data_IF_089705020784
#
_entry.id   IF_089705020784
#
_cell.length_a   1.000
_cell.length_b   1.000
_cell.length_c   1.000
_cell.angle_alpha   90.00
_cell.angle_beta   90.00
_cell.angle_gamma   90.00
#
_symmetry.space_group_name_H-M   'P 1'
#
loop_
_entity.id
_entity.type
_entity.pdbx_description
1 polymer ?
#
# COMPACT_ATOMS: atom_id res chain seq x y z
N UNK A 1 -16.27 -1.48 5.34
CA UNK A 1 -15.93 -1.34 4.32
C UNK A 1 -16.87 -0.96 3.35
N UNK A 2 -17.59 -2.00 2.80
CA UNK A 2 -18.88 -1.06 2.12
C UNK A 2 -19.60 0.13 2.59
N UNK A 3 -19.96 0.21 3.84
CA UNK A 3 -20.72 1.47 4.28
C UNK A 3 -20.09 2.53 4.87
N UNK A 4 -18.90 2.48 4.75
CA UNK A 4 -17.65 3.72 4.55
C UNK A 4 -17.39 4.44 3.50
N UNK A 5 -17.75 3.37 2.61
CA UNK A 5 -16.87 4.30 0.93
C UNK A 5 -18.17 4.48 0.48
N UNK A 6 -19.56 3.60 0.78
CA UNK A 6 -21.23 4.92 -0.18
C UNK A 6 -21.84 5.59 0.79
N UNK A 7 -20.99 5.93 2.58
CA UNK A 7 -20.89 7.01 2.74
C UNK A 7 -20.04 8.49 2.30
N UNK A 8 -19.06 8.13 2.18
CA UNK A 8 -18.11 8.56 1.53
C UNK A 8 -18.39 9.44 -0.27
N UNK A 9 -18.90 8.36 -0.81
CA UNK A 9 -19.28 8.81 -2.00
C UNK A 9 -20.51 9.20 -2.10
N UNK A 10 -21.38 9.03 -1.21
CA UNK A 10 -22.82 9.78 -0.54
C UNK A 10 -22.40 11.56 -0.52
N UNK A 11 -21.06 11.73 0.22
CA UNK A 11 -20.95 13.07 0.94
C UNK A 11 -20.24 13.53 -0.52
N UNK A 12 -19.15 12.75 -1.32
CA UNK A 12 -18.50 13.45 -2.79
C UNK A 12 -20.16 14.05 -3.62
N UNK A 13 -20.63 13.46 -3.81
CA UNK A 13 -22.28 13.66 -4.56
C UNK A 13 -22.78 14.74 -3.80
N UNK A 14 -23.17 14.58 -2.63
CA UNK A 14 -23.90 16.69 -1.55
C UNK A 14 -22.59 17.14 -1.90
N UNK A 15 -21.39 17.23 -2.24
CA UNK A 15 -20.91 18.26 -1.93
C UNK A 15 -20.16 18.75 -3.41
N UNK A 16 -20.92 18.02 -4.57
CA UNK A 16 -20.36 18.02 -6.12
C UNK A 16 -19.23 17.82 -5.97
N UNK A 17 -18.31 16.92 -5.20
CA UNK A 17 -16.69 16.57 -5.47
C UNK A 17 -16.35 16.35 -6.43
N UNK A 18 -15.60 16.49 -7.78
CA UNK A 18 -14.77 15.94 -8.74
C UNK A 18 -13.64 15.15 -8.34
N UNK A 19 -13.26 14.29 -9.37
CA UNK A 19 -12.21 13.47 -9.30
C UNK A 19 -11.33 14.12 -9.67
N UNK A 20 -11.11 14.68 -10.13
CA UNK A 20 -10.08 16.32 -10.55
C UNK A 20 -9.77 17.09 -8.79
N UNK A 21 -11.07 17.17 -8.71
CA UNK A 21 -10.73 17.64 -6.91
C UNK A 21 -10.16 17.24 -5.92
N UNK A 22 -10.45 15.84 -5.71
CA UNK A 22 -9.68 15.19 -5.38
C UNK A 22 -8.44 14.79 -5.73
N UNK A 23 -7.91 14.43 -6.65
CA UNK A 23 -6.55 14.53 -7.47
C UNK A 23 -5.57 15.36 -6.72
N UNK A 24 -6.65 16.52 -7.28
CA UNK A 24 -5.84 17.89 -7.05
C UNK A 24 -5.41 17.82 -5.46
N UNK A 25 -6.05 17.69 -4.67
CA UNK A 25 -5.50 17.50 -3.04
C UNK A 25 -4.44 16.76 -2.79
N UNK A 26 -4.85 15.55 -3.51
CA UNK A 26 -3.59 14.22 -3.13
C UNK A 26 -2.53 14.46 -4.04
N UNK A 27 -2.34 15.44 -5.13
CA UNK A 27 -1.38 15.85 -5.67
C UNK A 27 -0.11 16.90 -5.08
N UNK A 28 -0.81 17.51 -3.87
CA UNK A 28 -0.26 18.38 -3.17
C UNK A 28 -0.16 17.75 -1.75
N UNK A 29 -0.19 16.60 -1.50
CA UNK A 29 0.63 16.03 -0.52
C UNK A 29 1.66 15.03 -0.91
N UNK A 30 2.61 15.33 0.01
CA UNK A 30 4.01 14.88 0.00
C UNK A 30 4.37 13.23 0.34
N UNK A 31 5.39 12.95 0.11
CA UNK A 31 6.03 11.32 0.82
C UNK A 31 6.12 11.59 2.19
N UNK A 32 5.95 10.68 2.96
CA UNK A 32 6.68 10.51 4.25
C UNK A 32 8.07 10.15 4.31
N UNK A 33 8.60 11.25 5.04
CA UNK A 33 9.67 11.25 5.04
C UNK A 33 10.58 10.10 5.45
N UNK A 34 11.69 10.03 4.15
CA UNK A 34 12.49 9.01 3.90
C UNK A 34 11.94 7.96 2.93
N UNK A 35 10.53 7.92 2.49
CA UNK A 35 9.85 6.78 2.21
C UNK A 35 10.34 6.66 0.33
N UNK A 36 10.84 8.19 -0.40
CA UNK A 36 11.51 7.81 -1.43
C UNK A 36 12.79 7.33 -1.61
N UNK A 37 13.74 7.65 -0.49
CA UNK A 37 14.88 7.53 -0.19
C UNK A 37 14.90 6.27 -0.30
N UNK A 38 14.06 5.49 0.84
CA UNK A 38 14.13 4.10 0.94
C UNK A 38 13.93 3.32 -0.45
N UNK A 39 12.67 3.77 -1.11
CA UNK A 39 12.03 3.09 -2.42
C UNK A 39 13.25 2.97 -3.38
N UNK A 40 14.00 4.38 -3.99
CA UNK A 40 15.41 4.17 -4.21
C UNK A 40 16.18 3.33 -3.66
N UNK A 41 16.61 3.22 -2.72
CA UNK A 41 17.51 2.36 -2.44
C UNK A 41 17.08 0.71 -2.20
N UNK A 42 16.03 0.54 -2.17
CA UNK A 42 15.62 -1.35 -2.21
C UNK A 42 15.42 -1.27 -3.59
N UNK A 43 15.14 -0.90 -4.54
CA UNK A 43 15.22 -1.31 -5.96
C UNK A 43 16.42 -1.68 -6.35
N UNK A 44 17.61 -0.92 -5.75
CA UNK A 44 18.74 -1.33 -6.16
C UNK A 44 18.82 -3.41 -5.77
N UNK A 45 18.02 -3.69 -5.29
CA UNK A 45 18.15 -4.86 -4.64
C UNK A 45 16.65 -6.03 -5.16
N UNK A 46 15.57 -5.38 -4.72
CA UNK A 46 14.35 -6.13 -5.14
C UNK A 46 13.49 -5.31 -6.10
N UNK A 47 12.63 -6.09 -6.88
CA UNK A 47 11.36 -5.92 -7.27
C UNK A 47 10.42 -5.50 -6.23
N UNK A 48 9.76 -4.27 -6.67
CA UNK A 48 9.05 -3.29 -5.66
C UNK A 48 7.64 -3.31 -6.39
N UNK A 49 6.83 -3.75 -5.05
CA UNK A 49 5.19 -3.74 -5.51
C UNK A 49 4.84 -3.47 -4.16
N UNK A 50 3.84 -1.93 -4.98
CA UNK A 50 2.38 -1.79 -3.56
C UNK A 50 1.16 -2.54 -3.42
N UNK A 51 1.16 -3.18 -2.24
CA UNK A 51 -0.36 -3.99 -2.16
C UNK A 51 -0.90 -2.52 -1.49
N UNK A 52 -2.23 -1.81 -2.12
CA UNK A 52 -3.21 -1.02 -1.45
C UNK A 52 -4.43 -0.90 -1.54
N UNK A 53 -5.25 -0.69 -0.70
CA UNK A 53 -6.79 -0.63 -0.30
C UNK A 53 -6.91 0.67 -0.70
N UNK A 54 -6.40 1.68 -1.57
CA UNK A 54 -6.95 2.27 -2.07
C UNK A 54 -7.22 2.21 -3.77
N UNK A 55 -7.72 3.32 -4.47
CA UNK A 55 -8.01 3.36 -5.61
C UNK A 55 -7.11 3.83 -6.61
N UNK A 56 -6.69 3.17 -7.95
CA UNK A 56 -6.09 3.57 -8.55
C UNK A 56 -5.62 5.26 -9.16
N UNK A 57 -7.31 5.70 -9.02
CA UNK A 57 -7.40 6.94 -9.03
C UNK A 57 -6.85 7.48 -8.73
N UNK A 58 -6.99 7.71 -7.10
CA UNK A 58 -6.77 8.68 -6.28
C UNK A 58 -5.16 8.34 -5.82
N UNK A 59 -4.54 6.84 -6.31
CA UNK A 59 -2.67 6.66 -6.22
C UNK A 59 -2.07 7.59 -7.46
N UNK A 60 -2.56 7.81 -7.78
CA UNK A 60 -1.47 8.39 -9.38
C UNK A 60 -0.67 9.28 -9.17
N UNK A 61 -1.59 10.64 -8.78
CA UNK A 61 -0.94 11.44 -7.83
C UNK A 61 0.50 11.50 -7.70
N UNK A 62 0.30 10.40 -6.20
CA UNK A 62 1.73 9.64 -5.73
C UNK A 62 2.68 9.09 -6.15
N UNK A 63 2.11 8.10 -6.97
CA UNK A 63 2.87 7.09 -7.80
C UNK A 63 3.77 7.78 -8.93
N UNK A 64 3.44 8.67 -9.45
CA UNK A 64 4.63 9.96 -9.96
C UNK A 64 5.99 10.35 -9.07
N UNK A 65 5.27 10.39 -7.94
CA UNK A 65 6.32 11.37 -7.38
C UNK A 65 7.12 9.83 -6.74
N UNK A 66 6.96 8.72 -6.95
CA UNK A 66 7.68 7.50 -6.49
C UNK A 66 7.99 6.34 -7.60
N UNK A 67 8.39 7.31 -8.72
CA UNK A 67 8.58 6.59 -9.99
C UNK A 67 7.70 5.04 -10.83
N UNK A 68 6.29 5.45 -10.15
CA UNK A 68 5.82 4.16 -10.69
C UNK A 68 6.19 3.30 -10.36
N UNK A 69 6.41 2.71 -9.53
CA UNK A 69 6.61 1.24 -8.84
C UNK A 69 4.95 0.17 -9.45
N UNK A 70 5.21 -0.67 -9.72
CA UNK A 70 3.86 -1.34 -9.90
C UNK A 70 2.63 -1.33 -8.46
N UNK A 71 1.62 -1.08 -8.80
CA UNK A 71 0.56 -1.36 -8.18
C UNK A 71 -0.70 -2.13 -8.33
N UNK A 72 -0.87 -2.49 -7.23
CA UNK A 72 -2.21 -3.86 -7.08
C UNK A 72 -3.03 -2.73 -6.07
N UNK A 73 -4.33 -2.04 -6.34
CA UNK A 73 -4.69 -1.51 -5.93
C UNK A 73 -6.21 -1.76 -6.52
N UNK A 74 -7.26 -1.30 -5.73
CA UNK A 74 -8.90 -1.02 -6.12
C UNK A 74 -9.43 -0.23 -7.55
N UNK A 75 -10.30 0.16 -8.31
CA UNK A 75 -10.53 1.03 -9.05
C UNK A 75 -11.62 1.85 -8.78
N UNK A 76 -12.06 2.99 -9.07
CA UNK A 76 -13.11 3.71 -8.75
C UNK A 76 -14.12 3.33 -10.20
N UNK A 77 -15.16 3.17 -10.09
CA UNK A 77 -16.34 3.85 -11.19
C UNK A 77 -16.72 5.32 -11.42
N UNK A 78 -16.29 5.70 -12.31
CA UNK A 78 -16.31 7.05 -12.27
C UNK A 78 -17.20 7.42 -13.77
N UNK A 79 -18.00 8.20 -13.81
CA UNK A 79 -19.32 8.52 -14.81
C UNK A 79 -18.84 10.21 -15.12
N UNK A 80 -19.98 10.26 -15.76
CA UNK A 80 -19.76 11.46 -16.63
C UNK A 80 -19.34 12.82 -15.58
N UNK A 81 -19.01 14.04 -15.99
CA UNK A 81 -18.12 14.80 -15.51
C UNK A 81 -17.22 14.59 -13.94
N UNK A 82 -16.84 13.77 -14.25
CA UNK A 82 -16.03 13.04 -13.05
C UNK A 82 -16.52 12.88 -11.56
N UNK A 83 -17.95 12.51 -11.91
CA UNK A 83 -18.28 12.11 -10.56
C UNK A 83 -18.32 10.56 -10.42
N UNK A 84 -17.98 10.49 -8.50
CA UNK A 84 -17.63 8.88 -8.40
C UNK A 84 -18.73 8.42 -8.46
N UNK A 85 -19.46 7.24 -9.52
CA UNK A 85 -20.45 6.32 -8.89
C UNK A 85 -20.38 4.75 -7.92
N UNK A 86 -19.26 4.69 -7.75
CA UNK A 86 -18.81 3.92 -7.27
C UNK A 86 -17.78 3.15 -7.04
N UNK A 87 -17.85 2.15 -6.86
CA UNK A 87 -15.97 1.09 -6.91
C UNK A 87 -16.22 -0.01 -7.18
N UNK A 88 -14.98 -0.78 -7.88
CA UNK A 88 -15.46 -1.99 -7.80
C UNK A 88 -13.48 -2.64 -6.97
N UNK A 89 -13.52 -3.72 -5.85
CA UNK A 89 -12.71 -3.99 -5.04
C UNK A 89 -12.22 -5.67 -5.73
N UNK A 90 -10.81 -5.27 -5.91
CA UNK A 90 -10.26 -6.21 -6.86
C UNK A 90 -10.75 -7.75 -6.23
N UNK A 91 -10.37 -7.60 -4.72
CA UNK A 91 -10.17 -8.74 -4.04
C UNK A 91 -10.93 -8.34 -2.53
N UNK A 92 -11.23 -9.53 -1.98
CA UNK A 92 -11.15 -9.30 -0.69
C UNK A 92 -10.23 -9.55 0.63
N UNK A 93 -9.38 -10.62 -0.07
CA UNK A 93 -7.90 -10.45 0.63
C UNK A 93 -6.81 -10.09 -0.34
N UNK A 94 -6.86 -8.53 -1.05
CA UNK A 94 -6.18 -8.82 -1.94
C UNK A 94 -4.42 -9.09 -1.95
N UNK A 95 -4.04 -7.93 -0.82
CA UNK A 95 -2.77 -8.00 -0.48
C UNK A 95 -2.36 -9.46 0.11
N UNK A 96 -3.02 -10.72 0.97
CA UNK A 96 -2.28 -11.87 1.20
C UNK A 96 -2.36 -12.76 -0.05
N UNK A 97 -3.43 -12.69 -0.94
CA UNK A 97 -3.39 -13.54 -1.96
C UNK A 97 -2.19 -12.88 -3.51
N UNK A 98 -2.08 -11.64 -3.50
CA UNK A 98 -0.43 -11.12 -4.50
C UNK A 98 -0.16 -11.76 -3.83
N UNK A 99 0.84 -11.88 -2.63
CA UNK A 99 1.85 -12.29 -2.18
C UNK A 99 1.56 -13.86 -2.51
N UNK A 100 0.75 -15.26 -2.03
CA UNK A 100 0.29 -15.97 -2.57
C UNK A 100 0.51 -16.27 -4.07
N UNK A 101 0.70 -15.76 -4.99
CA UNK A 101 0.50 -15.80 -6.36
C UNK A 101 1.72 -15.20 -6.76
N UNK A 102 2.30 -14.64 -6.20
CA UNK A 102 3.73 -14.10 -6.58
C UNK A 102 5.01 -15.66 -5.99
N UNK A 103 4.07 -15.91 -4.85
CA UNK A 103 5.19 -17.44 -4.35
C UNK A 103 4.84 -18.39 -5.38
N UNK A 104 3.36 -18.51 -5.65
CA UNK A 104 3.53 -20.00 -6.78
C UNK A 104 3.93 -19.81 -8.07
N UNK A 105 4.47 -18.55 -8.72
CA UNK A 105 5.62 -18.06 -9.57
C UNK A 105 6.99 -18.45 -9.18
N UNK A 106 7.39 -18.56 -8.09
CA UNK A 106 8.34 -18.75 -7.84
C UNK A 106 9.11 -17.56 -7.11
N UNK A 107 8.48 -16.58 -6.68
CA UNK A 107 9.35 -15.25 -5.97
C UNK A 107 9.20 -15.77 -4.97
N UNK A 108 10.06 -14.93 -4.17
CA UNK A 108 10.29 -15.14 -2.59
C UNK A 108 9.71 -13.59 -2.27
N UNK A 109 9.08 -13.05 -1.28
CA UNK A 109 8.01 -11.93 -0.99
C UNK A 109 8.82 -11.46 0.75
N UNK A 110 9.45 -10.29 0.89
CA UNK A 110 9.52 -9.80 1.80
C UNK A 110 8.48 -8.71 1.78
N UNK A 111 7.10 -8.35 3.33
CA UNK A 111 6.18 -7.45 2.71
C UNK A 111 6.59 -6.60 4.06
N UNK A 112 6.19 -4.94 4.06
CA UNK A 112 6.08 -3.96 5.50
C UNK A 112 4.90 -3.79 5.55
N UNK A 113 4.24 -3.33 6.14
CA UNK A 113 3.09 -2.28 6.40
C UNK A 113 2.79 -2.08 7.07
N UNK A 114 1.45 -1.00 7.74
CA UNK A 114 1.73 0.08 9.27
C UNK A 114 0.31 -0.63 9.90
N UNK A 115 -0.57 -1.43 9.53
CA UNK A 115 -1.96 -1.77 10.06
C UNK A 115 -2.39 -3.04 9.84
N UNK A 116 -3.51 -3.51 10.48
CA UNK A 116 -4.42 -4.81 10.91
C UNK A 116 -4.52 -5.63 9.06
N UNK A 117 -4.81 -4.72 8.31
CA UNK A 117 -4.98 -5.27 6.95
C UNK A 117 -3.77 -5.62 6.14
N UNK A 118 -2.81 -5.75 6.98
CA UNK A 118 -0.96 -6.12 6.37
C UNK A 118 -1.00 -7.45 7.28
N UNK A 119 -1.27 -7.49 8.19
CA UNK A 119 -1.26 -8.85 8.96
C UNK A 119 -1.44 -10.04 8.12
N UNK A 120 -2.05 -9.68 7.54
CA UNK A 120 -2.59 -11.50 6.73
C UNK A 120 -1.44 -11.78 5.30
N UNK A 121 -0.67 -10.27 4.88
CA UNK A 121 -0.10 -10.74 4.07
C UNK A 121 1.72 -11.20 4.74
N UNK A 122 1.33 -10.54 5.89
CA UNK A 122 3.26 -11.39 6.39
C UNK A 122 3.18 -12.73 6.84
N UNK A 123 2.12 -13.12 7.45
CA UNK A 123 1.77 -14.87 7.40
C UNK A 123 2.42 -15.72 6.02
N UNK A 124 2.24 -15.01 4.68
CA UNK A 124 2.30 -15.24 3.58
C UNK A 124 3.79 -15.34 2.58
N UNK A 125 4.56 -13.95 3.26
CA UNK A 125 5.46 -13.65 2.83
C UNK A 125 6.60 -14.29 3.62
N UNK A 126 8.03 -14.27 2.97
CA UNK A 126 9.22 -14.85 3.74
C UNK A 126 9.49 -13.92 5.27
N UNK A 127 9.03 -13.01 4.88
CA UNK A 127 9.63 -12.15 5.87
C UNK A 127 8.59 -11.23 6.19
N UNK A 128 7.83 -10.42 7.42
CA UNK A 128 7.14 -9.47 7.17
C UNK A 128 7.46 -8.41 8.47
N UNK A 129 7.36 -7.22 8.05
CA UNK A 129 7.64 -6.01 8.85
C UNK A 129 6.60 -4.80 9.22
N UNK A 130 6.54 -4.60 10.46
CA UNK A 130 5.73 -3.52 10.54
C UNK A 130 6.73 -2.16 10.17
N UNK A 131 6.32 -0.99 10.02
CA UNK A 131 6.61 0.08 9.70
C UNK A 131 6.04 1.63 10.16
N UNK A 132 5.93 2.26 10.90
CA UNK A 132 5.20 2.99 11.91
C UNK A 132 4.03 2.52 12.18
N UNK A 133 3.83 1.48 12.47
CA UNK A 133 2.35 1.13 12.94
C UNK A 133 2.13 1.36 14.38
N UNK A 134 0.76 1.56 14.52
CA UNK A 134 0.68 2.03 16.11
C UNK A 134 0.97 0.98 16.74
N UNK A 135 1.40 1.42 18.25
CA UNK A 135 1.53 0.65 19.18
C UNK A 135 0.80 -0.66 19.57
N UNK A 136 -0.64 -0.19 19.55
CA UNK A 136 -2.11 -0.85 19.68
C UNK A 136 -2.16 -2.30 18.62
N UNK A 137 -1.12 -1.67 17.75
CA UNK A 137 -1.28 -2.87 16.43
C UNK A 137 0.20 -4.31 16.71
N UNK A 138 1.13 -3.25 16.59
CA UNK A 138 2.92 -3.87 16.60
C UNK A 138 2.78 -4.49 18.23
N UNK A 139 1.92 -4.39 19.31
CA UNK A 139 1.75 -4.73 20.28
C UNK A 139 1.31 -6.34 20.54
N UNK A 140 0.34 -6.42 19.66
CA UNK A 140 -0.54 -7.79 19.24
C UNK A 140 0.16 -9.21 18.61
N UNK A 141 1.45 -8.35 17.78
CA UNK A 141 2.40 -9.25 17.39
C UNK A 141 3.50 -9.23 17.57
N UNK A 142 4.02 -9.50 18.51
CA UNK A 142 5.38 -9.51 19.30
C UNK A 142 6.39 -10.13 18.30
N UNK A 143 5.88 -11.21 17.37
CA UNK A 143 7.41 -11.70 16.74
C UNK A 143 7.25 -11.31 15.22
N UNK A 144 6.70 -10.15 15.15
CA UNK A 144 6.87 -9.37 13.57
C UNK A 144 7.35 -7.96 14.06
N UNK A 145 9.10 -7.84 13.47
CA UNK A 145 9.78 -7.00 13.87
C UNK A 145 8.94 -5.59 13.49
N UNK A 146 9.23 -4.24 14.34
CA UNK A 146 8.59 -3.25 14.18
C UNK A 146 9.62 -2.01 13.63
N UNK A 147 9.28 -0.80 13.10
CA UNK A 147 11.27 -0.30 12.96
C UNK A 147 10.12 1.06 12.50
N UNK A 148 10.20 2.33 13.40
CA UNK A 148 9.51 3.63 13.10
C UNK A 148 9.92 4.82 12.58
N UNK A 149 11.02 4.19 11.44
CA UNK A 149 11.62 4.92 10.20
C UNK A 149 12.19 3.64 9.21
N UNK A 150 12.28 4.57 8.35
CA UNK A 150 12.65 3.61 6.65
C UNK A 150 14.20 3.55 6.82
N UNK A 151 14.75 4.04 7.60
CA UNK A 151 16.20 3.21 7.34
C UNK A 151 16.64 2.18 8.08
N UNK A 152 16.19 2.28 9.23
CA UNK A 152 15.58 0.97 10.17
C UNK A 152 15.14 -0.66 9.31
N UNK A 153 14.30 -0.15 8.84
CA UNK A 153 13.50 -0.75 7.65
C UNK A 153 14.27 -1.13 6.99
N UNK A 154 15.11 -0.28 5.97
CA UNK A 154 16.30 -1.02 4.88
C UNK A 154 17.28 -1.48 5.41
N UNK A 155 18.09 -1.12 6.61
CA UNK A 155 18.98 -2.75 7.38
C UNK A 155 18.12 -3.54 7.56
N UNK A 156 17.10 -3.34 7.86
CA UNK A 156 16.14 -5.16 7.79
C UNK A 156 15.86 -6.03 6.83
N UNK A 157 15.97 -4.99 5.69
CA UNK A 157 15.72 -5.51 4.41
C UNK A 157 16.98 -5.88 3.33
N UNK A 158 18.22 -5.19 3.98
CA UNK A 158 18.96 -6.12 3.60
C UNK A 158 19.51 -7.24 4.23
N UNK A 159 19.55 -7.31 5.83
CA UNK A 159 19.96 -8.74 6.18
C UNK A 159 19.42 -9.57 6.16
N UNK A 160 17.80 -9.76 5.48
CA UNK A 160 17.76 -11.05 5.28
C UNK A 160 17.69 -10.91 3.69
N UNK A 161 18.47 -10.36 2.80
CA UNK A 161 18.94 -10.39 1.53
C UNK A 161 20.33 -11.71 1.54
N UNK A 162 20.66 -10.97 2.68
CA UNK A 162 22.22 -11.76 2.23
C UNK A 162 22.38 -13.47 2.74
N UNK A 163 20.73 -13.54 3.73
CA UNK A 163 20.17 -15.09 4.15
C UNK A 163 19.50 -16.47 2.36
N UNK A 164 19.80 -15.62 1.51
CA UNK A 164 19.68 -16.02 0.05
C UNK A 164 20.65 -16.80 -0.70
N UNK A 165 21.79 -16.85 -0.06
CA UNK A 165 22.58 -17.50 -0.91
C UNK A 165 22.69 -18.92 -0.79
#
# INVERSE_FOLDING_TARGET
YDDLMDYRIKLMKENKLTLSDIKYSIGKMDLLDGAQTFLQNIRKYFQVVILSDTFYEFAMPLMSKMDFPLLLCHKLNVGDLEQIEGYDLRHSKAKKQAIEAFNQIGYKCIAAGDSYNDTQMFEVAEHGFFINAPSSISSQYPHIPSFSNYNDLLDAFYSVKDDRK
#
